data_IF_332530048823
#
_entry.id   IF_332530048823
#
_cell.length_a   1.000
_cell.length_b   1.000
_cell.length_c   1.000
_cell.angle_alpha   90.00
_cell.angle_beta   90.00
_cell.angle_gamma   90.00
#
_symmetry.space_group_name_H-M   'P 1'
#
loop_
_entity.id
_entity.type
_entity.pdbx_description
1 polymer ?
#
# COMPACT_ATOMS: atom_id res chain seq x y z
N UNK A 1 -5.14 -4.85 1.97
CA UNK A 1 -5.51 -3.62 1.22
C UNK A 1 -4.97 -4.35 -0.32
N UNK A 2 -6.15 -4.26 -1.21
CA UNK A 2 -5.95 -4.45 -2.30
C UNK A 2 -4.76 -3.68 -2.88
N UNK A 3 -3.78 -3.64 -3.84
CA UNK A 3 -3.18 -3.02 -4.83
C UNK A 3 -2.79 -3.24 -5.63
N UNK A 4 -1.93 -2.64 -6.88
CA UNK A 4 -1.25 -3.74 -7.62
C UNK A 4 -0.40 -3.70 -8.11
N UNK A 5 0.61 -5.06 -8.51
CA UNK A 5 2.39 -4.77 -8.63
C UNK A 5 2.33 -4.19 -9.46
N UNK A 6 3.50 -3.17 -9.56
CA UNK A 6 3.61 -2.19 -10.30
C UNK A 6 4.25 -2.03 -11.20
N UNK A 7 4.83 -3.81 -11.68
CA UNK A 7 5.43 -4.21 -12.67
C UNK A 7 3.83 -5.21 -14.17
N UNK A 8 3.06 -6.13 -13.50
CA UNK A 8 2.38 -6.36 -14.41
C UNK A 8 0.81 -6.24 -13.72
N UNK A 9 0.47 -5.11 -12.97
CA UNK A 9 -0.78 -4.67 -12.84
C UNK A 9 -1.80 -5.73 -12.38
N UNK A 10 -1.40 -6.72 -11.83
CA UNK A 10 -2.36 -7.97 -11.04
C UNK A 10 -2.12 -7.15 -9.76
N UNK A 11 -3.09 -7.83 -9.35
CA UNK A 11 -4.10 -7.53 -7.85
C UNK A 11 -3.30 -8.49 -6.99
N UNK A 12 -3.13 -7.92 -5.51
CA UNK A 12 -1.98 -8.24 -4.43
C UNK A 12 -2.63 -7.59 -2.89
N UNK A 13 -2.95 -8.56 -2.56
CA UNK A 13 -3.12 -7.99 -1.09
C UNK A 13 -1.64 -7.73 -0.07
N UNK A 14 -1.80 -6.33 0.32
CA UNK A 14 -0.61 -6.29 1.43
C UNK A 14 -1.06 -5.78 2.85
N UNK A 15 0.66 -5.80 3.66
CA UNK A 15 -0.31 -5.86 5.16
C UNK A 15 -0.26 -4.00 4.99
N UNK A 16 -1.04 -3.60 6.07
CA UNK A 16 -1.51 -2.31 6.09
C UNK A 16 -1.67 -2.17 7.44
N UNK A 17 -1.06 -0.71 7.97
CA UNK A 17 -1.29 -0.21 9.74
C UNK A 17 -1.92 0.43 9.50
N UNK A 18 -2.68 0.50 10.17
CA UNK A 18 -4.21 1.54 10.83
C UNK A 18 -4.01 2.23 11.94
N UNK A 19 -3.43 3.36 11.51
CA UNK A 19 -3.83 4.78 12.41
C UNK A 19 -4.97 5.23 12.27
N UNK A 20 -5.30 5.68 13.66
CA UNK A 20 -6.57 6.79 14.32
C UNK A 20 -6.41 8.18 14.38
N UNK A 21 -6.48 8.89 13.28
CA UNK A 21 -6.62 10.49 13.55
C UNK A 21 -7.74 11.18 13.40
N UNK A 22 -8.04 11.89 14.38
CA UNK A 22 -9.65 13.04 14.09
C UNK A 22 -10.61 12.60 13.55
N UNK A 23 -10.41 11.10 14.54
CA UNK A 23 -11.86 10.26 13.91
C UNK A 23 -11.95 9.75 12.67
N UNK A 24 -10.47 9.97 11.85
CA UNK A 24 -10.78 9.04 11.07
C UNK A 24 -9.88 7.73 10.60
N UNK A 25 -9.54 7.01 10.22
CA UNK A 25 -9.03 5.49 9.92
C UNK A 25 -7.84 6.09 8.52
N UNK A 26 -6.65 6.08 8.90
CA UNK A 26 -5.42 6.35 7.92
C UNK A 26 -5.17 4.86 7.89
N UNK A 27 -4.93 4.47 6.72
CA UNK A 27 -4.63 3.12 6.30
C UNK A 27 -3.26 3.41 5.47
N UNK A 28 -2.19 3.05 6.32
CA UNK A 28 -1.07 3.04 5.29
C UNK A 28 -0.48 1.70 4.78
N UNK A 29 -0.38 1.25 3.37
CA UNK A 29 0.28 0.18 2.70
C UNK A 29 1.34 -0.24 3.24
N UNK A 30 2.00 -1.46 3.52
CA UNK A 30 3.49 -1.68 3.85
C UNK A 30 3.87 -1.84 2.11
N UNK A 31 3.99 -0.84 1.46
CA UNK A 31 5.14 -1.24 0.50
C UNK A 31 6.10 -0.45 1.22
N UNK A 32 6.19 0.65 2.00
CA UNK A 32 7.50 1.13 2.63
C UNK A 32 8.45 -0.13 3.19
N UNK A 33 8.34 -1.38 2.91
CA UNK A 33 9.08 -2.47 3.64
C UNK A 33 10.33 -2.69 2.51
N UNK A 34 9.41 -2.14 1.18
CA UNK A 34 10.38 -2.65 -0.35
C UNK A 34 11.80 -1.27 0.10
N UNK A 35 12.70 -2.36 -0.65
CA UNK A 35 13.81 -1.65 -0.51
C UNK A 35 13.72 -0.46 -1.67
N UNK A 36 14.18 1.04 -1.71
CA UNK A 36 13.82 2.30 -2.23
C UNK A 36 12.23 2.62 -2.10
N UNK A 37 11.82 3.17 -3.84
CA UNK A 37 10.61 3.82 -3.49
C UNK A 37 9.75 2.54 -3.90
N UNK A 38 8.32 2.39 -2.96
CA UNK A 38 7.19 1.50 -2.51
C UNK A 38 6.70 1.12 -3.70
N UNK A 39 6.25 2.47 -3.93
CA UNK A 39 5.57 3.01 -5.93
C UNK A 39 6.45 2.32 -7.09
N UNK A 40 7.52 1.80 -7.12
CA UNK A 40 8.22 0.46 -7.60
C UNK A 40 7.89 -0.79 -7.70
N UNK A 41 7.26 -0.79 -6.89
CA UNK A 41 6.88 -2.41 -6.38
C UNK A 41 5.47 -2.50 -6.50
N UNK A 42 4.54 -1.64 -5.68
CA UNK A 42 3.23 -1.52 -5.72
C UNK A 42 2.15 -0.35 -6.07
N UNK A 43 1.58 0.07 -6.75
CA UNK A 43 0.58 0.80 -6.93
C UNK A 43 -0.66 1.08 -5.90
N UNK A 44 -1.13 2.18 -5.15
CA UNK A 44 -2.03 2.30 -4.06
C UNK A 44 -3.53 1.99 -4.74
N UNK A 45 -4.11 1.41 -4.41
CA UNK A 45 -6.26 1.62 -4.57
C UNK A 45 -6.36 2.68 -5.38
N UNK A 46 -6.90 3.00 -6.07
CA UNK A 46 -7.73 3.89 -6.38
C UNK A 46 -9.16 4.41 -6.13
#
# INVERSE_FOLDING_TARGET
>A
MECQDAASGEPRYVICAVGREEGAYLMTPFGHLAEGNPYDAYRPPI
#
